data_IF_695397241768
#
_entry.id   IF_695397241768
#
_cell.length_a   1.000
_cell.length_b   1.000
_cell.length_c   1.000
_cell.angle_alpha   90.00
_cell.angle_beta   90.00
_cell.angle_gamma   90.00
#
_symmetry.space_group_name_H-M   'P 1'
#
loop_
_entity.id
_entity.type
_entity.pdbx_description
1 polymer ?
#
# COMPACT_ATOMS: atom_id res chain seq x y z
N UNK A 1 24.67 -15.01 -8.35
CA UNK A 1 23.79 -15.55 -9.19
C UNK A 1 22.83 -15.57 -8.34
N UNK A 2 21.52 -14.33 -8.04
CA UNK A 2 20.55 -14.96 -7.21
C UNK A 2 19.55 -15.31 -7.97
N UNK A 3 19.16 -16.98 -7.49
CA UNK A 3 18.20 -17.64 -8.29
C UNK A 3 17.13 -17.06 -8.66
N UNK A 4 16.63 -16.50 -9.47
CA UNK A 4 14.88 -15.83 -10.10
C UNK A 4 13.74 -17.43 -9.96
N UNK A 5 13.75 -18.00 -9.18
CA UNK A 5 12.79 -18.99 -9.09
C UNK A 5 11.04 -18.03 -9.86
N UNK A 6 10.47 -18.81 -11.02
CA UNK A 6 9.52 -18.08 -11.58
C UNK A 6 8.00 -17.85 -11.05
N UNK A 7 7.86 -16.90 -11.34
CA UNK A 7 6.33 -16.27 -10.73
C UNK A 7 5.67 -17.00 -10.90
N UNK A 8 5.25 -18.01 -9.33
CA UNK A 8 4.46 -19.30 -9.50
C UNK A 8 2.79 -18.87 -9.63
N UNK A 9 2.20 -18.34 -10.35
CA UNK A 9 0.43 -18.37 -10.09
C UNK A 9 0.15 -19.49 -9.78
N UNK A 10 -0.28 -18.99 -8.56
CA UNK A 10 -0.96 -20.17 -7.91
C UNK A 10 -2.61 -20.29 -8.47
N UNK A 11 -3.31 -21.23 -9.34
CA UNK A 11 -4.60 -21.43 -9.46
C UNK A 11 -5.20 -21.70 -7.69
N UNK A 12 -6.25 -20.64 -7.42
CA UNK A 12 -6.85 -20.61 -6.51
C UNK A 12 -7.58 -21.96 -6.07
N UNK A 13 -7.79 -22.57 -6.91
CA UNK A 13 -7.87 -24.43 -7.18
C UNK A 13 -7.25 -25.24 -5.65
N UNK A 14 -5.47 -24.85 -6.14
CA UNK A 14 -4.72 -25.49 -5.16
C UNK A 14 -5.01 -24.84 -3.64
N UNK A 15 -5.84 -23.98 -3.28
CA UNK A 15 -5.53 -23.38 -2.14
C UNK A 15 -6.71 -23.72 -1.25
N UNK A 16 -8.01 -23.92 -1.91
CA UNK A 16 -9.20 -24.17 -0.72
C UNK A 16 -10.59 -24.94 -2.05
N UNK A 17 -10.01 -25.79 -2.96
CA UNK A 17 -11.10 -27.33 -3.53
C UNK A 17 -12.51 -25.87 -3.76
N UNK A 18 -12.34 -26.47 -5.09
CA UNK A 18 -13.99 -26.09 -5.78
C UNK A 18 -14.63 -25.01 -5.76
N UNK A 19 -14.00 -23.90 -6.25
CA UNK A 19 -15.52 -23.28 -6.49
C UNK A 19 -15.18 -22.20 -8.06
N UNK A 20 -15.96 -22.07 -8.47
CA UNK A 20 -15.88 -21.54 -10.07
C UNK A 20 -16.34 -20.28 -10.08
N UNK A 21 -16.38 -19.67 -9.23
CA UNK A 21 -16.18 -17.99 -9.44
C UNK A 21 -15.22 -17.54 -9.89
N UNK A 22 -15.18 -16.22 -10.10
CA UNK A 22 -13.50 -15.69 -10.61
C UNK A 22 -13.25 -15.00 -9.47
N UNK A 23 -11.84 -15.48 -9.03
CA UNK A 23 -11.68 -15.09 -7.73
C UNK A 23 -10.38 -13.83 -7.70
N UNK A 24 -10.06 -12.68 -7.06
CA UNK A 24 -9.50 -11.86 -7.97
C UNK A 24 -8.03 -12.14 -7.45
N UNK A 25 -7.11 -12.04 -8.85
CA UNK A 25 -6.47 -12.19 -9.12
C UNK A 25 -4.67 -12.02 -7.79
N UNK A 26 -3.52 -13.07 -7.63
CA UNK A 26 -3.09 -12.49 -6.51
C UNK A 26 -1.53 -12.65 -7.01
N UNK A 27 -0.64 -12.10 -6.64
CA UNK A 27 0.94 -12.82 -6.53
C UNK A 27 2.19 -12.46 -5.44
N UNK A 28 2.40 -13.35 -5.40
CA UNK A 28 3.69 -13.33 -4.27
C UNK A 28 4.50 -12.57 -4.37
N UNK A 29 4.80 -11.83 -3.06
CA UNK A 29 5.93 -10.51 -3.45
C UNK A 29 6.76 -11.31 -2.16
N UNK A 30 7.94 -10.65 -2.18
CA UNK A 30 8.86 -10.80 -1.79
C UNK A 30 9.35 -9.56 -0.77
N UNK A 31 9.89 -9.02 0.36
CA UNK A 31 10.09 -7.66 0.45
C UNK A 31 11.22 -8.08 1.92
N UNK A 32 11.87 -7.67 1.96
CA UNK A 32 13.05 -7.97 3.00
C UNK A 32 12.78 -9.69 3.63
N UNK A 33 12.73 -10.97 2.89
CA UNK A 33 12.90 -11.74 3.24
C UNK A 33 11.29 -12.24 3.79
N UNK A 34 10.32 -11.56 3.45
CA UNK A 34 9.23 -11.62 4.36
C UNK A 34 8.27 -12.16 2.59
N UNK A 35 7.39 -13.29 2.70
CA UNK A 35 6.57 -13.56 1.77
C UNK A 35 5.39 -12.94 1.71
N UNK A 36 4.42 -11.85 1.17
CA UNK A 36 3.31 -11.42 1.25
C UNK A 36 2.61 -11.65 0.08
N UNK A 37 1.34 -11.63 -0.08
CA UNK A 37 0.21 -12.18 -1.29
C UNK A 37 -0.01 -10.30 -1.27
N UNK A 38 0.29 -10.19 -2.27
CA UNK A 38 -0.14 -8.69 -2.99
C UNK A 38 -1.61 -8.72 -3.49
N UNK A 39 -2.69 -8.25 -3.44
CA UNK A 39 -4.34 -8.92 -4.05
C UNK A 39 -4.18 -7.80 -5.88
N UNK A 40 -3.88 -8.72 -6.53
CA UNK A 40 -3.87 -7.85 -7.87
C UNK A 40 -5.02 -7.02 -7.84
N UNK A 41 -6.20 -7.29 -8.19
CA UNK A 41 -7.70 -6.68 -7.83
C UNK A 41 -7.48 -5.73 -7.52
N UNK A 42 -8.40 -4.71 -7.33
CA UNK A 42 -8.99 -3.88 -6.33
C UNK A 42 -10.36 -4.39 -6.00
N UNK A 43 -10.09 -4.80 -4.46
CA UNK A 43 -11.19 -5.56 -4.00
C UNK A 43 -12.88 -4.23 -3.93
N UNK A 44 -12.42 -3.36 -3.82
CA UNK A 44 -13.28 -2.12 -3.88
C UNK A 44 -13.62 -1.35 -5.27
N UNK A 45 -13.34 -2.04 -6.33
CA UNK A 45 -13.79 -1.35 -7.81
C UNK A 45 -15.19 -1.13 -7.57
N UNK A 46 -15.61 -0.82 -8.39
CA UNK A 46 -17.64 -0.39 -8.65
C UNK A 46 -17.76 -2.05 -9.06
N UNK A 47 -17.31 -2.58 -10.09
CA UNK A 47 -17.82 -4.04 -10.38
C UNK A 47 -17.86 -4.52 -9.15
N UNK A 48 -17.02 -4.58 -8.32
CA UNK A 48 -17.15 -5.88 -7.45
C UNK A 48 -18.28 -6.33 -6.21
N UNK A 49 -18.73 -7.00 -6.33
CA UNK A 49 -19.70 -7.29 -5.55
C UNK A 49 -19.41 -7.62 -3.96
N UNK A 50 -20.32 -7.23 -2.81
CA UNK A 50 -20.71 -7.29 -1.44
C UNK A 50 -19.88 -8.61 -1.46
N UNK A 51 -20.86 -9.68 -1.71
CA UNK A 51 -20.30 -11.03 -1.85
C UNK A 51 -18.66 -11.48 -2.18
N UNK A 52 -18.40 -10.87 -3.06
CA UNK A 52 -17.28 -11.28 -4.16
C UNK A 52 -15.83 -10.63 -2.65
N UNK A 53 -16.33 -9.06 -2.12
CA UNK A 53 -15.51 -9.00 -1.17
C UNK A 53 -15.48 -9.76 -0.11
N UNK A 54 -16.85 -10.44 0.33
CA UNK A 54 -16.87 -11.30 1.81
C UNK A 54 -16.00 -12.99 1.25
N UNK A 55 -16.43 -13.14 0.57
CA UNK A 55 -15.39 -14.52 0.12
C UNK A 55 -13.99 -14.02 0.64
N UNK A 56 -13.34 -13.15 -0.35
CA UNK A 56 -12.05 -12.77 -0.20
C UNK A 56 -11.95 -12.64 1.31
N UNK A 57 -12.35 -11.71 1.88
CA UNK A 57 -11.99 -11.27 3.56
C UNK A 57 -11.89 -12.52 4.60
N UNK A 58 -13.15 -13.07 4.21
CA UNK A 58 -13.37 -14.75 4.99
C UNK A 58 -11.66 -15.58 4.73
N UNK A 59 -11.28 -15.71 3.44
CA UNK A 59 -10.48 -16.52 3.24
C UNK A 59 -9.00 -15.97 3.95
N UNK A 60 -8.98 -14.24 3.81
CA UNK A 60 -7.91 -13.61 4.47
C UNK A 60 -8.08 -13.81 5.97
N UNK A 61 -8.94 -14.18 6.12
CA UNK A 61 -8.95 -14.06 7.86
C UNK A 61 -8.63 -16.05 8.38
N UNK A 62 -8.72 -16.52 7.56
CA UNK A 62 -8.55 -18.28 7.80
C UNK A 62 -7.11 -18.12 7.52
N UNK A 63 -6.47 -17.08 6.72
CA UNK A 63 -5.07 -17.96 6.08
C UNK A 63 -3.75 -17.45 6.75
N UNK A 64 -4.07 -17.10 7.96
CA UNK A 64 -3.29 -16.37 9.44
C UNK A 64 -1.73 -16.91 9.04
N UNK A 65 -1.12 -17.87 8.80
CA UNK A 65 0.45 -18.30 8.03
C UNK A 65 0.62 -17.06 7.05
N UNK A 66 -0.42 -16.38 6.20
CA UNK A 66 -0.15 -15.55 5.09
C UNK A 66 -0.41 -13.64 4.98
N UNK A 67 0.78 -13.22 5.07
CA UNK A 67 -0.04 -11.71 5.09
C UNK A 67 -0.61 -11.19 3.95
N UNK A 68 -1.61 -10.51 3.62
CA UNK A 68 -2.49 -9.96 2.39
C UNK A 68 -1.77 -8.41 2.62
N UNK A 69 -0.68 -7.78 1.48
CA UNK A 69 -1.32 -6.37 1.04
C UNK A 69 -2.83 -6.49 0.08
N UNK A 70 -3.81 -5.86 0.54
CA UNK A 70 -4.87 -5.34 -0.36
C UNK A 70 -4.54 -3.75 -0.41
N UNK A 71 -4.58 -3.81 -1.88
CA UNK A 71 -4.20 -2.27 -2.36
C UNK A 71 -5.45 -2.06 -3.19
N UNK A 72 -5.43 -0.72 -3.24
CA UNK A 72 -7.09 -0.21 -3.33
C UNK A 72 -7.08 1.88 -4.07
N UNK A 73 -7.23 1.65 -5.10
CA UNK A 73 -7.77 3.39 -5.31
C UNK A 73 -8.90 4.05 -5.09
N UNK A 74 -10.04 2.82 -4.02
CA UNK A 74 -11.10 3.50 -4.02
C UNK A 74 -10.93 3.40 -2.05
N UNK A 75 -10.60 4.46 -1.92
CA UNK A 75 -10.34 4.56 -0.37
C UNK A 75 -11.48 4.34 0.13
N UNK A 76 -12.79 5.53 -0.12
CA UNK A 76 -14.27 5.53 0.07
C UNK A 76 -15.34 3.98 0.30
N UNK A 77 -14.62 3.94 -0.70
CA UNK A 77 -15.73 2.67 -0.70
C UNK A 77 -15.24 1.14 0.22
N UNK A 78 -13.81 1.40 0.18
CA UNK A 78 -13.12 0.46 1.50
C UNK A 78 -13.40 0.93 2.83
N UNK A 79 -14.03 2.09 2.88
CA UNK A 79 -14.24 2.48 4.32
C UNK A 79 -15.37 1.87 4.75
N UNK A 80 -16.24 2.54 3.75
CA UNK A 80 -17.75 2.06 4.06
C UNK A 80 -17.76 0.46 4.01
N UNK A 81 -17.16 -0.47 3.36
CA UNK A 81 -17.53 -1.53 3.16
C UNK A 81 -16.71 -2.22 4.62
N UNK A 82 -15.90 -1.97 4.83
CA UNK A 82 -14.97 -2.23 6.24
C UNK A 82 -15.64 -1.43 7.95
N UNK A 83 -16.26 -0.42 7.47
CA UNK A 83 -17.36 0.28 8.71
C UNK A 83 -18.52 -0.89 8.78
N UNK A 84 -19.26 -1.26 7.56
CA UNK A 84 -20.41 -1.88 8.21
C UNK A 84 -20.24 -2.57 8.89
N UNK A 85 -19.07 -3.59 8.62
CA UNK A 85 -19.24 -5.03 9.24
C UNK A 85 -19.98 -5.61 9.00
N UNK A 86 -19.96 -6.58 8.08
CA UNK A 86 -20.87 -7.73 7.77
C UNK A 86 -21.19 -8.78 8.77
N UNK A 87 -22.25 -9.09 9.42
CA UNK A 87 -22.56 -10.09 10.10
C UNK A 87 -22.13 -11.57 9.71
N UNK A 88 -22.32 -11.43 8.35
CA UNK A 88 -22.08 -12.73 7.68
C UNK A 88 -20.63 -13.10 8.19
N UNK A 89 -19.69 -12.08 7.62
CA UNK A 89 -18.14 -12.29 7.33
C UNK A 89 -17.72 -12.37 9.06
N UNK A 90 -18.19 -11.69 9.59
CA UNK A 90 -17.80 -12.07 11.18
C UNK A 90 -18.01 -13.31 11.83
N UNK A 91 -19.53 -13.81 11.44
CA UNK A 91 -19.59 -15.13 11.37
C UNK A 91 -19.15 -16.20 11.06
N UNK A 92 -18.90 -15.92 9.79
CA UNK A 92 -17.88 -16.94 8.93
C UNK A 92 -16.53 -17.03 9.48
N UNK A 93 -15.77 -16.07 10.03
CA UNK A 93 -14.79 -15.70 10.52
C UNK A 93 -14.33 -16.40 12.23
N UNK A 94 -16.09 -16.27 12.87
CA UNK A 94 -15.80 -16.91 13.97
C UNK A 94 -16.13 -18.09 13.76
N UNK A 95 -16.47 -18.91 12.83
CA UNK A 95 -16.54 -20.10 12.71
C UNK A 95 -15.29 -21.02 12.20
N UNK A 96 -14.85 -20.46 10.94
CA UNK A 96 -13.68 -20.96 10.54
C UNK A 96 -12.15 -20.49 11.44
N UNK A 97 -12.41 -19.12 12.20
CA UNK A 97 -11.02 -18.71 12.37
C UNK A 97 -11.01 -18.67 14.53
N UNK A 98 -11.60 -19.42 15.09
CA UNK A 98 -11.90 -19.00 16.53
C UNK A 98 -10.65 -18.62 17.18
N UNK A 99 -9.40 -18.64 16.78
CA UNK A 99 -8.36 -18.43 17.62
C UNK A 99 -8.26 -16.53 17.43
N UNK A 100 -8.96 -15.94 16.55
CA UNK A 100 -9.33 -14.58 16.34
C UNK A 100 -9.85 -13.87 17.90
N UNK A 101 -10.78 -14.53 18.56
CA UNK A 101 -11.85 -14.37 19.23
C UNK A 101 -12.96 -13.45 18.54
N UNK A 102 -13.84 -13.03 19.81
CA UNK A 102 -15.04 -12.38 19.59
C UNK A 102 -14.91 -11.27 19.17
N UNK A 103 -13.90 -10.46 19.24
CA UNK A 103 -13.25 -9.00 19.12
C UNK A 103 -13.20 -8.83 17.62
N UNK A 104 -12.79 -9.54 16.63
CA UNK A 104 -12.90 -9.21 15.05
C UNK A 104 -14.20 -9.62 14.81
N UNK A 105 -15.64 -8.52 15.62
CA UNK A 105 -16.64 -9.05 15.25
C UNK A 105 -17.22 -7.09 14.11
N UNK A 106 -16.25 -6.33 14.09
CA UNK A 106 -16.71 -5.31 13.55
C UNK A 106 -15.13 -4.42 13.12
N UNK A 107 -15.17 -4.42 11.83
CA UNK A 107 -14.43 -3.70 11.02
C UNK A 107 -13.18 -3.85 10.34
N UNK A 108 -13.16 -5.40 10.75
CA UNK A 108 -11.79 -6.82 10.08
C UNK A 108 -10.29 -6.06 10.47
N UNK A 109 -10.28 -6.02 11.98
CA UNK A 109 -8.81 -5.31 12.32
C UNK A 109 -7.93 -6.74 12.55
N UNK A 110 -8.16 -7.53 11.00
CA UNK A 110 -7.35 -8.82 10.96
C UNK A 110 -5.77 -8.32 10.64
N UNK A 111 -4.96 -9.04 11.68
CA UNK A 111 -3.20 -8.45 11.94
C UNK A 111 -2.58 -8.57 10.51
N UNK A 112 -2.96 -9.71 9.65
CA UNK A 112 -2.17 -10.40 8.78
C UNK A 112 -2.55 -9.85 6.97
N UNK A 113 -4.16 -8.76 6.96
CA UNK A 113 -4.45 -8.08 6.17
C UNK A 113 -4.41 -6.61 6.47
N UNK A 114 -3.17 -6.47 5.30
CA UNK A 114 -2.67 -4.71 5.38
C UNK A 114 -3.67 -3.70 4.06
N UNK A 115 -3.90 -2.81 4.61
CA UNK A 115 -4.85 -2.36 3.79
C UNK A 115 -3.72 -0.64 3.13
N UNK A 116 -3.88 -0.30 1.69
CA UNK A 116 -2.98 0.34 1.04
C UNK A 116 -3.75 1.23 0.29
N UNK A 117 -3.26 2.39 0.27
CA UNK A 117 -3.67 3.78 -0.85
C UNK A 117 -3.23 3.16 -1.48
N UNK A 118 -3.55 2.96 -2.78
CA UNK A 118 -2.38 3.15 -4.52
C UNK A 118 -2.39 4.56 -4.32
N UNK A 119 -1.73 5.75 -5.01
CA UNK A 119 -1.73 6.99 -4.96
C UNK A 119 -0.40 7.00 -5.99
N UNK A 120 -0.46 8.08 -6.90
CA UNK A 120 0.36 8.67 -8.16
C UNK A 120 0.29 10.21 -7.93
N UNK A 121 -0.57 11.02 -7.34
CA UNK A 121 -0.29 12.04 -7.07
C UNK A 121 -0.75 12.05 -5.91
N UNK A 122 -0.26 13.93 -5.57
CA UNK A 122 -1.15 14.24 -4.19
C UNK A 122 -2.21 14.44 -3.81
N UNK A 123 -3.18 14.83 -5.21
CA UNK A 123 -4.71 14.85 -5.21
C UNK A 123 -5.02 13.43 -4.46
N UNK A 124 -4.80 11.99 -5.12
CA UNK A 124 -4.82 10.93 -4.52
C UNK A 124 -4.44 10.87 -2.94
N UNK A 125 -3.58 11.46 -2.68
CA UNK A 125 -3.19 11.43 -1.00
C UNK A 125 -4.41 12.34 -0.47
N UNK A 126 -4.54 13.43 -0.95
CA UNK A 126 -5.67 14.49 -0.37
C UNK A 126 -7.09 13.97 -0.02
N UNK A 127 -7.65 12.64 -1.20
CA UNK A 127 -8.62 12.65 -0.98
C UNK A 127 -8.88 11.23 0.05
N UNK A 128 -7.88 10.04 -0.42
CA UNK A 128 -7.77 8.63 -0.03
C UNK A 128 -7.58 8.93 1.29
N UNK A 129 -6.11 9.74 1.76
CA UNK A 129 -5.58 9.50 3.33
C UNK A 129 -6.87 9.86 4.07
N UNK A 130 -7.45 10.47 4.53
CA UNK A 130 -8.61 10.76 5.07
C UNK A 130 -9.08 9.80 5.25
N UNK A 131 -9.97 8.85 4.15
CA UNK A 131 -10.46 7.68 4.21
C UNK A 131 -9.93 6.71 4.99
N UNK A 132 -8.68 6.34 5.05
CA UNK A 132 -7.64 5.40 4.94
C UNK A 132 -7.81 5.40 6.52
N UNK A 133 -7.55 6.50 7.42
CA UNK A 133 -6.87 7.07 8.69
C UNK A 133 -8.49 6.71 9.64
N UNK A 134 -9.65 6.79 8.49
CA UNK A 134 -11.17 6.58 9.21
C UNK A 134 -11.53 4.94 8.84
N UNK A 135 -10.53 3.97 8.18
CA UNK A 135 -11.08 3.19 8.10
C UNK A 135 -10.39 2.29 9.03
N UNK A 136 -11.52 1.05 9.38
CA UNK A 136 -11.48 -0.34 10.15
C UNK A 136 -10.16 -0.75 9.38
N UNK A 137 -9.10 -1.13 10.06
CA UNK A 137 -8.30 -1.67 9.63
C UNK A 137 -6.89 -1.83 10.49
N UNK A 138 -6.54 -3.03 10.83
CA UNK A 138 -4.86 -3.35 11.41
C UNK A 138 -3.68 -2.27 11.01
N UNK A 139 -3.51 -2.41 9.98
CA UNK A 139 -2.66 -1.93 9.33
C UNK A 139 -3.17 -1.17 8.50
N UNK A 140 -2.44 0.74 8.28
CA UNK A 140 -2.93 1.39 6.98
C UNK A 140 -1.29 1.89 6.32
N UNK A 141 -1.48 1.51 5.30
CA UNK A 141 -0.32 1.99 4.05
C UNK A 141 -0.58 2.94 3.18
N UNK A 142 0.23 3.67 2.34
CA UNK A 142 0.19 4.26 1.13
C UNK A 142 1.51 3.52 0.10
N UNK A 143 0.85 2.96 -0.97
CA UNK A 143 1.83 2.35 -1.99
C UNK A 143 1.59 3.68 -3.28
N UNK A 144 2.62 4.37 -3.10
CA UNK A 144 3.09 5.61 -4.28
C UNK A 144 3.72 4.73 -5.23
N UNK A 145 2.73 4.83 -6.25
CA UNK A 145 3.20 4.25 -7.99
C UNK A 145 3.73 5.55 -8.58
N UNK A 146 4.57 6.05 -8.79
CA UNK A 146 5.59 6.26 -10.11
C UNK A 146 4.71 7.80 -9.82
N UNK A 147 4.86 8.98 -8.33
CA UNK A 147 4.76 9.92 -8.19
C UNK A 147 5.32 10.84 -8.86
N UNK A 148 4.87 11.88 -9.88
CA UNK A 148 5.49 12.44 -10.93
C UNK A 148 5.60 13.95 -10.43
N UNK A 149 4.72 14.26 -9.16
CA UNK A 149 5.18 15.92 -8.63
C UNK A 149 5.34 15.39 -6.86
N UNK A 150 5.58 16.56 -6.19
CA UNK A 150 5.86 16.65 -4.65
C UNK A 150 4.99 16.07 -3.89
N UNK A 151 5.04 15.03 -3.41
CA UNK A 151 4.28 14.31 -1.92
C UNK A 151 4.52 15.00 -0.99
N UNK A 152 3.52 15.55 -0.32
CA UNK A 152 3.48 15.88 1.36
C UNK A 152 2.71 14.91 2.17
N UNK A 153 3.08 14.19 3.04
CA UNK A 153 1.97 13.21 3.82
C UNK A 153 1.83 13.95 5.07
N UNK A 154 2.05 15.11 5.28
CA UNK A 154 2.53 16.21 7.09
C UNK A 154 1.20 17.26 6.76
N UNK A 155 0.97 17.97 5.79
CA UNK A 155 0.08 18.33 5.48
C UNK A 155 -1.19 18.29 4.56
N UNK A 156 -1.74 17.67 5.06
CA UNK A 156 -3.08 16.48 4.11
C UNK A 156 -4.29 17.45 4.96
N UNK A 157 -5.41 17.96 3.95
CA UNK A 157 -6.77 18.19 4.13
C UNK A 157 -7.31 17.52 5.43
N UNK A 158 -7.84 17.81 6.22
CA UNK A 158 -8.73 17.23 7.44
C UNK A 158 -10.17 17.75 6.85
N UNK A 159 -10.98 16.21 7.05
CA UNK A 159 -12.60 15.86 6.91
C UNK A 159 -13.43 16.47 8.35
N UNK A 160 -12.84 16.98 9.07
CA UNK A 160 -12.78 17.18 10.58
C UNK A 160 -14.15 18.49 10.67
N UNK A 161 -15.51 17.82 10.91
CA UNK A 161 -16.92 18.20 10.16
C UNK A 161 -17.72 18.56 9.28
N UNK A 162 -16.92 17.87 8.14
CA UNK A 162 -17.09 17.80 6.77
C UNK A 162 -17.06 19.79 6.41
N UNK A 163 -16.04 20.69 7.01
CA UNK A 163 -15.52 21.70 6.46
C UNK A 163 -13.72 21.33 5.52
N UNK A 164 -13.91 21.83 4.85
CA UNK A 164 -12.11 22.00 4.44
C UNK A 164 -11.64 23.43 4.26
N UNK A 165 -11.59 23.69 5.51
CA UNK A 165 -10.63 25.10 6.10
C UNK A 165 -9.30 24.68 5.97
N UNK A 166 -8.91 25.96 5.38
CA UNK A 166 -7.22 25.99 4.90
C UNK A 166 -6.56 25.27 6.18
N UNK A 167 -7.07 25.97 7.60
CA UNK A 167 -6.39 25.40 9.32
C UNK A 167 -6.49 24.01 9.48
N UNK A 168 -7.20 23.46 8.84
CA UNK A 168 -7.12 22.22 9.09
C UNK A 168 -6.50 21.27 8.52
N UNK A 169 -6.12 20.68 9.13
CA UNK A 169 -4.74 19.81 8.73
C UNK A 169 -4.29 18.46 9.17
N UNK A 170 -4.21 17.35 8.30
CA UNK A 170 -3.81 16.05 8.68
C UNK A 170 -2.13 15.99 8.77
N UNK A 171 -1.07 16.00 9.67
CA UNK A 171 0.34 15.19 9.63
C UNK A 171 -0.22 13.33 9.93
N UNK A 172 -0.24 12.87 8.43
CA UNK A 172 -0.73 11.45 8.40
C UNK A 172 0.68 10.62 8.92
N UNK A 173 1.82 11.12 9.22
CA UNK A 173 2.47 10.04 9.76
C UNK A 173 3.00 10.10 10.93
N UNK A 174 2.19 11.39 11.75
CA UNK A 174 2.66 11.52 13.03
C UNK A 174 1.14 11.37 13.69
N UNK A 175 -0.01 11.31 13.10
CA UNK A 175 -1.25 11.03 13.96
C UNK A 175 -1.83 12.56 14.18
N UNK A 176 -1.48 13.28 13.54
CA UNK A 176 -1.94 14.73 14.25
C UNK A 176 -2.86 15.28 13.59
N UNK A 177 -4.13 15.73 14.29
CA UNK A 177 -5.04 16.29 13.47
C UNK A 177 -4.82 18.11 14.02
N UNK A 178 -4.64 18.96 13.03
CA UNK A 178 -4.65 20.29 13.56
C UNK A 178 -5.92 20.89 13.25
N UNK A 179 -6.43 21.75 13.71
CA UNK A 179 -7.88 22.44 13.58
C UNK A 179 -8.09 23.86 14.11
N UNK A 180 -7.02 24.70 13.36
CA UNK A 180 -6.92 26.15 13.76
C UNK A 180 -5.32 26.32 14.31
N UNK A 181 -4.91 27.40 14.56
CA UNK A 181 -3.17 28.09 14.45
C UNK A 181 -2.83 27.07 15.93
N UNK A 182 -3.62 27.03 17.07
CA UNK A 182 -2.97 26.25 18.02
C UNK A 182 -3.65 25.00 18.85
N UNK A 183 -4.20 24.41 17.74
CA UNK A 183 -5.50 22.95 18.40
C UNK A 183 -4.87 21.71 17.95
N UNK A 184 -4.29 20.86 18.08
CA UNK A 184 -3.72 19.49 17.43
C UNK A 184 -4.44 18.28 18.23
N UNK A 185 -4.93 17.59 17.73
CA UNK A 185 -5.69 16.50 18.40
C UNK A 185 -4.83 15.34 17.81
N UNK A 186 -4.49 13.85 18.79
CA UNK A 186 -3.97 12.83 17.96
C UNK A 186 -5.22 11.87 17.46
N UNK A 187 -5.22 11.43 16.36
CA UNK A 187 -5.42 10.66 15.31
C UNK A 187 -4.98 9.19 15.23
N UNK A 188 -5.42 8.58 14.05
CA UNK A 188 -4.73 7.49 13.43
C UNK A 188 -3.57 7.76 12.28
N UNK A 189 -2.88 7.34 12.54
CA UNK A 189 -1.41 7.61 11.59
C UNK A 189 -1.44 6.80 10.57
N UNK A 190 -0.67 7.12 9.72
CA UNK A 190 -0.30 5.49 8.35
C UNK A 190 0.84 4.52 8.52
N UNK A 191 1.21 3.91 8.94
CA UNK A 191 2.08 2.71 9.46
C UNK A 191 2.88 2.37 8.97
N UNK A 192 2.98 2.29 7.19
CA UNK A 192 3.98 2.51 6.45
C UNK A 192 3.52 3.10 5.21
N UNK A 193 4.76 3.61 4.38
CA UNK A 193 4.76 3.97 2.87
C UNK A 193 5.93 2.90 2.43
N UNK A 194 5.44 2.59 0.65
CA UNK A 194 5.78 2.36 0.00
C UNK A 194 5.77 3.04 -1.47
N UNK A 195 7.05 3.34 -1.62
CA UNK A 195 7.39 4.11 -2.81
C UNK A 195 7.85 3.28 -3.92
N UNK A 196 7.21 3.25 -5.27
CA UNK A 196 7.72 2.88 -6.13
C UNK A 196 7.68 3.76 -8.04
N UNK A 197 8.84 3.41 -8.54
CA UNK A 197 8.55 4.01 -9.86
C UNK A 197 7.10 3.47 -10.52
N UNK A 198 7.09 4.47 -11.97
CA UNK A 198 5.78 3.95 -12.47
C UNK A 198 6.74 2.55 -13.72
N UNK A 199 5.30 1.45 -13.78
CA UNK A 199 5.71 0.72 -14.89
C UNK A 199 5.02 0.65 -16.04
N UNK A 200 5.76 0.36 -17.04
CA UNK A 200 4.98 0.03 -18.64
C UNK A 200 5.39 0.93 -19.51
N UNK A 201 4.81 0.80 -20.98
CA UNK A 201 5.32 1.39 -22.13
C UNK A 201 5.52 2.79 -22.14
N UNK A 202 4.55 3.38 -21.12
CA UNK A 202 4.59 5.11 -21.04
C UNK A 202 5.05 5.26 -19.61
N UNK A 203 6.22 4.79 -18.95
CA UNK A 203 6.28 4.64 -17.94
C UNK A 203 7.31 6.09 -17.25
N UNK A 204 6.80 7.21 -16.99
CA UNK A 204 7.55 8.02 -16.22
C UNK A 204 9.02 7.77 -15.07
N UNK A 205 9.77 8.76 -15.77
CA UNK A 205 11.27 8.46 -14.43
C UNK A 205 10.77 9.07 -13.70
N UNK A 206 11.02 8.56 -12.26
CA UNK A 206 10.87 9.25 -10.71
C UNK A 206 11.35 9.79 -10.58
N UNK A 207 11.22 11.11 -10.13
CA UNK A 207 12.36 11.89 -9.93
C UNK A 207 13.06 11.39 -8.12
N UNK A 208 14.75 11.70 -8.58
CA UNK A 208 15.33 11.12 -7.59
C UNK A 208 14.69 12.17 -5.94
N UNK A 209 14.65 13.47 -5.76
CA UNK A 209 14.25 14.49 -5.07
C UNK A 209 12.69 13.94 -4.21
N UNK A 210 11.90 13.40 -5.37
CA UNK A 210 10.77 13.08 -4.98
C UNK A 210 10.99 12.09 -4.02
N UNK A 211 11.75 11.03 -4.16
CA UNK A 211 11.85 10.22 -3.61
C UNK A 211 12.93 9.94 -1.96
N UNK A 212 13.69 11.06 -2.22
CA UNK A 212 14.58 10.94 -1.28
C UNK A 212 13.00 11.94 -0.13
N UNK A 213 12.75 12.77 -0.54
CA UNK A 213 11.79 13.71 0.46
C UNK A 213 10.82 12.89 1.01
N UNK A 214 10.12 11.80 0.14
CA UNK A 214 9.09 11.14 1.13
C UNK A 214 10.47 10.07 2.21
N UNK A 215 11.02 9.84 1.68
CA UNK A 215 11.88 8.57 2.57
C UNK A 215 12.38 10.01 3.81
N UNK A 216 13.07 11.04 4.11
CA UNK A 216 12.84 12.00 4.68
C UNK A 216 12.05 12.00 5.74
N UNK A 217 10.59 12.75 5.48
CA UNK A 217 9.64 12.46 5.88
C UNK A 217 9.14 11.48 6.90
N UNK A 218 9.39 10.19 6.20
CA UNK A 218 8.96 8.79 7.24
C UNK A 218 9.95 8.81 8.05
N UNK A 219 11.36 8.97 8.14
CA UNK A 219 12.39 8.85 8.88
C UNK A 219 12.33 9.74 9.61
N UNK A 220 11.92 11.53 9.71
CA UNK A 220 11.81 11.91 10.64
C UNK A 220 10.40 11.73 11.64
N UNK A 221 9.88 11.14 10.96
CA UNK A 221 8.37 10.46 11.85
C UNK A 221 8.32 9.10 12.28
N UNK A 222 9.32 8.77 12.04
CA UNK A 222 9.62 6.95 12.53
C UNK A 222 8.82 6.00 12.16
N UNK A 223 8.11 6.36 10.76
CA UNK A 223 7.13 5.80 10.20
C UNK A 223 8.14 4.39 9.11
N UNK A 224 7.75 3.12 8.73
CA UNK A 224 8.37 2.54 8.00
C UNK A 224 8.10 2.88 6.59
N UNK A 225 9.56 2.71 5.65
CA UNK A 225 9.45 3.60 4.48
C UNK A 225 10.09 1.84 3.45
N UNK A 226 9.72 1.68 2.59
CA UNK A 226 10.20 0.38 1.72
C UNK A 226 9.90 1.77 0.28
N UNK A 227 11.26 1.60 -0.28
CA UNK A 227 11.65 1.82 -1.54
C UNK A 227 11.77 0.79 -2.62
N UNK A 228 10.76 -0.07 -3.17
CA UNK A 228 10.60 -1.04 -4.16
C UNK A 228 11.21 -0.91 -5.36
N UNK A 229 11.44 -0.32 -5.99
CA UNK A 229 11.86 0.15 -7.77
C UNK A 229 11.75 1.69 -8.08
N UNK A 230 13.09 1.39 -8.93
CA UNK A 230 12.60 2.71 -9.85
C UNK A 230 11.19 2.40 -11.15
N UNK A 231 10.91 1.08 -11.02
CA UNK A 231 10.13 1.13 -12.65
C UNK A 231 10.79 1.06 -13.73
N UNK A 232 10.54 1.24 -14.61
CA UNK A 232 11.01 1.12 -15.60
C UNK A 232 12.73 1.62 -15.81
N UNK A 233 13.11 2.70 -15.17
CA UNK A 233 13.80 3.81 -14.87
C UNK A 233 15.09 3.20 -13.88
N UNK A 234 16.32 3.62 -14.85
CA UNK A 234 17.35 3.40 -13.59
C UNK A 234 18.78 4.51 -13.44
N UNK A 235 18.97 4.90 -12.22
CA UNK A 235 20.32 5.94 -12.38
C UNK A 235 21.62 5.50 -13.07
N UNK A 236 21.36 3.99 -12.86
CA UNK A 236 22.61 3.76 -13.60
C UNK A 236 22.22 2.20 -14.57
N UNK A 237 22.09 2.07 -15.79
CA UNK A 237 22.34 0.50 -16.31
C UNK A 237 23.25 -0.88 -15.99
N UNK A 238 22.65 -1.37 -15.07
CA UNK A 238 23.02 -2.90 -14.47
C UNK A 238 23.13 -3.94 -16.09
N UNK A 239 24.38 -4.25 -16.32
CA UNK A 239 24.73 -5.34 -16.84
C UNK A 239 24.39 -5.32 -18.85
N UNK A 240 24.76 -4.17 -19.13
CA UNK A 240 24.89 -4.24 -20.64
C UNK A 240 23.83 -3.98 -21.49
N UNK A 241 22.61 -3.56 -21.15
CA UNK A 241 21.15 -3.85 -21.78
C UNK A 241 21.64 -2.35 -22.31
N UNK A 242 21.65 -1.90 -23.64
CA UNK A 242 21.99 -0.90 -24.21
C UNK A 242 20.24 0.35 -23.86
N UNK A 243 20.37 1.06 -22.83
CA UNK A 243 19.16 1.90 -22.67
C UNK A 243 18.48 2.40 -23.74
N UNK A 244 17.13 2.15 -23.97
CA UNK A 244 16.44 2.79 -25.23
C UNK A 244 16.12 4.08 -24.85
N UNK A 245 16.06 4.68 -24.01
CA UNK A 245 16.40 6.10 -23.62
C UNK A 245 16.63 6.83 -22.54
N UNK A 246 17.12 7.74 -22.54
CA UNK A 246 17.56 8.89 -21.35
C UNK A 246 17.43 9.71 -20.81
N UNK A 247 16.73 10.32 -19.58
CA UNK A 247 16.30 11.48 -19.11
C UNK A 247 17.87 11.86 -17.83
N UNK A 248 17.43 13.32 -18.02
CA UNK A 248 18.27 14.06 -17.93
C UNK A 248 17.56 15.09 -16.66
N UNK A 249 18.08 15.18 -15.07
CA UNK A 249 17.40 16.07 -14.55
C UNK A 249 18.32 17.48 -13.96
N UNK A 250 17.96 18.32 -14.10
CA UNK A 250 18.37 19.60 -14.02
C UNK A 250 19.43 19.53 -12.77
N UNK A 251 19.38 18.76 -11.73
CA UNK A 251 20.07 18.17 -10.72
C UNK A 251 21.55 18.07 -11.24
N UNK A 252 21.45 17.34 -12.19
CA UNK A 252 23.00 16.55 -12.92
C UNK A 252 22.90 14.99 -13.16
N UNK A 253 22.00 14.39 -12.38
CA UNK A 253 21.06 12.62 -11.98
C UNK A 253 20.81 12.43 -13.55
N UNK A 254 21.38 11.39 -13.80
CA UNK A 254 20.79 11.05 -15.76
C UNK A 254 20.25 9.58 -15.11
N UNK A 255 18.74 9.02 -15.56
CA UNK A 255 18.31 8.09 -15.71
C UNK A 255 17.81 7.64 -17.16
N UNK A 256 17.93 5.86 -17.28
CA UNK A 256 18.59 5.45 -18.45
C UNK A 256 16.79 4.14 -17.98
N UNK A 257 15.95 4.12 -19.81
CA UNK A 257 15.14 3.00 -19.12
C UNK A 257 15.51 2.24 -19.72
N UNK A 258 15.36 0.98 -18.62
CA UNK A 258 16.06 -0.58 -18.29
C UNK A 258 15.08 -1.20 -18.63
N UNK A 259 13.89 -1.04 -18.20
CA UNK A 259 12.99 -2.08 -18.33
C UNK A 259 12.75 -2.28 -16.70
N UNK A 260 11.86 -3.09 -16.05
CA UNK A 260 11.71 -2.98 -14.50
C UNK A 260 12.36 -4.14 -14.02
N UNK A 261 12.86 -4.97 -14.77
CA UNK A 261 13.61 -6.37 -14.66
C UNK A 261 14.81 -5.73 -14.06
N UNK A 262 15.39 -4.76 -14.87
CA UNK A 262 16.39 -4.27 -14.64
C UNK A 262 16.72 -3.02 -13.86
N UNK A 263 15.55 -2.85 -13.70
CA UNK A 263 15.49 -1.39 -12.25
C UNK A 263 16.14 -1.86 -11.12
N UNK A 264 17.04 -1.12 -10.47
CA UNK A 264 17.90 -1.52 -8.78
C UNK A 264 16.80 -0.76 -7.84
N UNK A 265 16.76 -1.54 -6.79
CA UNK A 265 16.25 -0.97 -5.67
C UNK A 265 17.04 -0.44 -4.65
N UNK A 266 17.72 0.53 -5.01
CA UNK A 266 18.86 1.46 -4.51
C UNK A 266 18.24 2.63 -4.70
N UNK A 267 18.03 3.31 -3.58
CA UNK A 267 17.85 4.78 -3.25
C UNK A 267 19.10 5.55 -2.37
N UNK A 268 20.07 6.59 -3.39
CA UNK A 268 21.25 6.48 -2.90
C UNK A 268 22.22 5.98 -2.04
N UNK A 269 22.11 4.54 -3.28
CA UNK A 269 23.04 3.51 -2.66
C UNK A 269 22.62 2.23 -1.40
N UNK A 270 21.60 2.89 -0.94
CA UNK A 270 21.13 1.79 0.22
C UNK A 270 19.62 1.38 0.02
N UNK A 271 19.55 -0.13 0.42
CA UNK A 271 18.31 -0.94 0.14
C UNK A 271 17.24 -0.05 1.55
N UNK A 272 16.15 0.84 0.97
CA UNK A 272 14.85 0.78 1.79
C UNK A 272 14.16 -0.07 2.17
N UNK A 273 13.98 -0.80 3.07
CA UNK A 273 12.93 -1.82 3.23
C UNK A 273 12.18 -2.38 4.35
N UNK A 274 12.27 -0.88 5.06
CA UNK A 274 11.75 -1.07 6.85
C UNK A 274 9.81 -1.87 6.25
N UNK A 275 10.21 -2.26 7.39
CA UNK A 275 8.38 -3.16 7.88
C UNK A 275 8.22 -2.51 8.70
N UNK A 276 6.43 -2.93 8.78
CA UNK A 276 5.51 -2.29 9.88
C UNK A 276 6.03 -3.64 10.86
N UNK A 277 6.08 -3.16 12.25
CA UNK A 277 5.79 -3.76 13.27
C UNK A 277 4.59 -4.43 13.48
N UNK A 278 4.37 -5.64 13.49
CA UNK A 278 2.93 -6.46 13.16
C UNK A 278 2.86 -7.33 14.73
N UNK A 279 2.24 -6.69 15.46
CA UNK A 279 2.23 -7.86 16.68
C UNK A 279 2.02 -9.19 15.71
N UNK A 280 2.22 -10.25 15.59
CA UNK A 280 1.29 -11.34 15.46
C UNK A 280 1.00 -12.10 16.73
N UNK A 281 -0.31 -12.54 16.53
CA UNK A 281 -0.82 -12.66 17.96
C UNK A 281 0.03 -14.57 17.67
N UNK A 282 0.93 -14.51 18.54
CA UNK A 282 1.36 -15.92 19.00
C UNK A 282 0.65 -17.25 19.24
#
# INVERSE_FOLDING_TARGET
MLDTAPVKWLPWKMLVGRSSAPFPTARVIVESGARHIEVVEDLFAPDVTDSQRDRAFVLMAIASALTFRVVTRYPAAARLYLSKGTVAVSEAIRHAAPHLGPAVSVGLDIPWVWLLLRASAQADLDQGVPELLETPAALRGVLLDGPVEKVDLTTLPSRFRGDDRPLYRIDALRGQHRCGPSVVYAGTKLDWIVLRGATGPNAKPLHPDIARSVRDQCQDAKVPFCFESWGEWSPAPQGGNAATLVHDWPNGERFFRVGQRAAVRLLDGKVWDDMPEVAHAG
#
